data_IF_233814621200
#
_entry.id   IF_233814621200
#
_cell.length_a   1.000
_cell.length_b   1.000
_cell.length_c   1.000
_cell.angle_alpha   90.00
_cell.angle_beta   90.00
_cell.angle_gamma   90.00
#
_symmetry.space_group_name_H-M   'P 1'
#
loop_
_entity.id
_entity.type
_entity.pdbx_description
1 polymer ?
#
# COMPACT_ATOMS: atom_id res chain seq x y z
N UNK A 1 -22.89 -2.03 -4.93
CA UNK A 1 -22.19 -1.05 -4.56
C UNK A 1 -20.95 -1.39 -4.73
N UNK A 2 -20.08 -0.35 -5.28
CA UNK A 2 -18.38 -0.91 -5.54
C UNK A 2 -17.88 -0.86 -4.41
N UNK A 3 -17.78 -1.88 -3.68
CA UNK A 3 -16.66 -1.68 -2.57
C UNK A 3 -15.25 -1.35 -2.62
N UNK A 4 -14.99 -0.24 -2.04
CA UNK A 4 -13.56 0.34 -1.95
C UNK A 4 -13.01 -0.06 -1.09
N UNK A 5 -13.10 -1.34 -0.12
CA UNK A 5 -12.00 -1.62 0.53
C UNK A 5 -10.80 -2.29 0.22
N UNK A 6 -10.58 -2.44 -0.97
CA UNK A 6 -9.24 -3.16 -1.61
C UNK A 6 -8.17 -1.77 -1.65
N UNK A 7 -7.34 -1.65 -0.51
CA UNK A 7 -6.18 -1.62 -0.27
C UNK A 7 -4.88 -1.19 -1.40
N UNK A 8 -4.86 -0.46 -2.34
CA UNK A 8 -4.12 -0.94 -3.48
C UNK A 8 -2.44 -0.43 -2.95
N UNK A 9 -2.55 -0.17 -1.25
CA UNK A 9 -0.94 0.02 -1.54
C UNK A 9 0.06 -1.34 -1.47
N UNK A 10 1.35 -1.03 -1.58
CA UNK A 10 1.95 -2.38 -1.99
C UNK A 10 2.30 -2.96 -0.37
N UNK A 11 1.29 -2.96 0.04
CA UNK A 11 1.71 -3.28 1.87
C UNK A 11 2.00 -4.81 2.01
N UNK A 12 3.11 -5.08 2.52
CA UNK A 12 3.30 -6.34 2.79
C UNK A 12 2.74 -7.15 3.86
N UNK A 13 1.69 -8.11 3.41
CA UNK A 13 1.07 -9.22 4.40
C UNK A 13 1.70 -9.91 5.70
N UNK A 14 1.47 -9.47 6.78
CA UNK A 14 1.91 -10.00 8.01
C UNK A 14 2.79 -11.85 7.97
N UNK A 15 2.09 -12.24 7.00
CA UNK A 15 2.48 -13.69 6.66
C UNK A 15 3.41 -13.57 6.04
N UNK A 16 4.02 -13.00 5.24
CA UNK A 16 5.10 -12.80 4.22
C UNK A 16 6.11 -12.48 5.21
N UNK A 17 6.03 -11.30 6.13
CA UNK A 17 6.49 -10.67 7.22
C UNK A 17 7.10 -12.21 8.38
N UNK A 18 6.20 -13.19 8.53
CA UNK A 18 6.84 -14.12 9.46
C UNK A 18 7.52 -15.08 9.00
N UNK A 19 7.14 -15.54 7.16
CA UNK A 19 8.23 -16.55 6.51
C UNK A 19 9.57 -15.96 6.47
N UNK A 20 9.50 -14.94 6.17
CA UNK A 20 11.06 -14.14 5.85
C UNK A 20 11.64 -13.70 7.05
N UNK A 21 10.68 -13.69 8.59
CA UNK A 21 11.47 -14.28 10.23
C UNK A 21 12.52 -15.23 9.72
N UNK A 22 11.65 -16.04 9.56
CA UNK A 22 11.71 -17.64 9.61
C UNK A 22 12.68 -18.10 9.13
N UNK A 23 12.94 -18.23 7.51
CA UNK A 23 13.78 -17.91 7.23
C UNK A 23 15.50 -17.75 6.94
N UNK A 24 15.47 -16.23 8.17
CA UNK A 24 16.29 -15.48 8.44
C UNK A 24 17.00 -16.92 9.92
N UNK A 25 16.37 -17.03 10.42
CA UNK A 25 16.12 -17.43 12.10
C UNK A 25 17.24 -19.15 11.27
N UNK A 26 16.19 -19.35 10.22
CA UNK A 26 16.73 -20.89 10.00
C UNK A 26 18.35 -20.90 9.55
N UNK A 27 18.47 -19.64 8.59
CA UNK A 27 19.78 -19.44 7.67
C UNK A 27 20.98 -18.69 8.85
N UNK A 28 20.49 -18.35 10.08
CA UNK A 28 21.58 -17.33 11.08
C UNK A 28 22.02 -16.26 10.22
N UNK A 29 20.61 -15.57 9.35
CA UNK A 29 21.21 -14.24 8.64
C UNK A 29 20.78 -12.84 9.67
N UNK A 30 21.56 -12.18 9.20
CA UNK A 30 20.98 -10.88 10.20
C UNK A 30 19.72 -10.15 9.59
N UNK A 31 18.49 -9.76 10.38
CA UNK A 31 17.53 -8.88 9.56
C UNK A 31 18.07 -7.53 9.84
N UNK A 32 17.79 -6.94 9.26
CA UNK A 32 17.91 -5.07 9.25
C UNK A 32 16.55 -4.12 9.08
N UNK A 33 16.38 -3.38 9.60
CA UNK A 33 14.49 -2.99 9.28
C UNK A 33 15.21 -1.44 8.79
N UNK A 34 14.27 -0.82 7.72
CA UNK A 34 14.74 0.56 7.10
C UNK A 34 12.76 0.57 7.43
N UNK A 35 12.75 1.83 7.86
CA UNK A 35 10.99 2.84 7.73
C UNK A 35 11.19 3.58 7.19
N UNK A 36 10.24 3.74 6.31
CA UNK A 36 10.18 4.72 5.43
C UNK A 36 9.12 5.69 5.71
N UNK A 37 10.12 6.84 5.51
CA UNK A 37 8.63 8.32 6.29
C UNK A 37 7.48 8.41 5.45
N UNK A 38 7.87 8.14 4.06
CA UNK A 38 7.04 8.70 3.34
C UNK A 38 7.36 7.15 2.19
N UNK A 39 6.15 6.38 2.13
CA UNK A 39 5.72 5.08 0.82
C UNK A 39 4.64 5.69 0.29
N UNK A 40 5.00 6.53 -0.59
CA UNK A 40 4.23 7.20 -1.73
C UNK A 40 4.36 5.80 -2.45
N UNK A 41 3.48 5.42 -3.21
CA UNK A 41 3.36 4.34 -4.42
C UNK A 41 4.76 4.81 -5.71
N UNK A 42 5.45 4.79 -5.38
CA UNK A 42 6.52 4.77 -6.91
C UNK A 42 6.86 3.89 -7.51
N UNK A 43 6.26 2.62 -7.66
CA UNK A 43 5.93 1.73 -8.06
C UNK A 43 4.57 2.45 -9.53
N UNK A 44 5.10 1.99 -10.65
CA UNK A 44 4.06 2.29 -11.86
C UNK A 44 3.05 1.73 -11.66
N UNK A 45 2.04 1.94 -11.52
CA UNK A 45 1.32 1.71 -11.27
C UNK A 45 0.43 0.85 -12.59
N UNK A 46 -0.21 0.14 -13.10
CA UNK A 46 -0.24 -0.54 -14.54
C UNK A 46 -2.08 -0.47 -14.30
N UNK A 47 -2.75 -0.20 -13.14
CA UNK A 47 -4.30 -0.70 -13.21
C UNK A 47 -4.81 0.61 -12.59
N UNK A 48 -6.28 1.09 -13.28
CA UNK A 48 -7.03 2.28 -13.20
C UNK A 48 -7.15 2.35 -11.63
N UNK A 49 -7.26 3.04 -10.91
CA UNK A 49 -7.62 3.28 -9.76
C UNK A 49 -9.05 4.58 -9.87
N UNK A 50 -9.90 4.05 -9.00
CA UNK A 50 -10.87 5.05 -9.06
C UNK A 50 -10.87 5.55 -7.21
N UNK A 51 -11.13 6.93 -7.01
CA UNK A 51 -11.13 7.70 -5.99
C UNK A 51 -12.37 8.57 -5.85
N UNK A 52 -12.71 8.34 -4.87
CA UNK A 52 -13.34 9.38 -4.42
C UNK A 52 -13.09 10.87 -3.90
N UNK A 53 -13.40 12.42 -4.48
CA UNK A 53 -12.96 13.33 -3.30
C UNK A 53 -13.26 13.46 -2.41
N UNK A 54 -11.92 13.42 -1.38
CA UNK A 54 -12.39 13.64 0.17
C UNK A 54 -13.59 14.69 0.91
N UNK A 55 -14.58 14.51 1.63
CA UNK A 55 -15.56 15.47 1.75
C UNK A 55 -14.79 17.00 2.15
N UNK A 56 -15.16 18.08 1.37
CA UNK A 56 -14.43 19.19 1.93
C UNK A 56 -13.32 20.18 0.83
N UNK A 57 -13.06 19.20 -0.33
CA UNK A 57 -12.55 18.86 -1.13
C UNK A 57 -13.28 19.12 -2.26
N UNK A 58 -14.43 18.73 -2.60
CA UNK A 58 -14.93 18.82 -3.77
C UNK A 58 -15.04 19.69 -4.83
N UNK A 59 -14.65 19.77 -5.82
CA UNK A 59 -14.26 20.85 -7.47
C UNK A 59 -15.24 20.67 -7.49
N UNK A 60 -16.52 22.06 -7.63
CA UNK A 60 -17.71 22.92 -8.19
C UNK A 60 -17.67 22.10 -9.41
N UNK A 61 -16.95 22.64 -10.06
CA UNK A 61 -16.65 22.77 -11.67
C UNK A 61 -16.43 20.91 -12.07
N UNK A 62 -15.79 20.24 -11.31
CA UNK A 62 -15.74 18.70 -11.34
C UNK A 62 -15.88 17.68 -10.10
N UNK A 63 -17.08 17.78 -9.73
CA UNK A 63 -17.55 16.80 -8.96
C UNK A 63 -17.24 15.49 -8.87
N UNK A 64 -17.51 14.85 -9.72
CA UNK A 64 -17.09 13.45 -10.59
C UNK A 64 -16.16 12.79 -11.04
N UNK A 65 -14.83 13.93 -10.82
CA UNK A 65 -13.54 13.43 -11.41
C UNK A 65 -12.92 12.54 -10.21
#
# INVERSE_FOLDING_TARGET
>A
GIDYDETFAPTVKIKTIRVVCALAAQNGWKLQQMDVKSAFLNGDLKEEVYMAQPEGFVDEHQPHK
#
